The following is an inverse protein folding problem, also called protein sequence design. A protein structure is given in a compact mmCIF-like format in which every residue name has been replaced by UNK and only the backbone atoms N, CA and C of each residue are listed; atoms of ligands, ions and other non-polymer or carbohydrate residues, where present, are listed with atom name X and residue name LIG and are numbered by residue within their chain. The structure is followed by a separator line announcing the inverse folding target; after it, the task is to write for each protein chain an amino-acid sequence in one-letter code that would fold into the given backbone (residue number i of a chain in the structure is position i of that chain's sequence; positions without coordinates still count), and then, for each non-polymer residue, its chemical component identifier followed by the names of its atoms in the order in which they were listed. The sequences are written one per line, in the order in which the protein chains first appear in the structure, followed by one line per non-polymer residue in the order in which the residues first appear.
data_IF_432069414500
#
_entry.id   IF_432069414500
#
_cell.length_a   1.000
_cell.length_b   1.000
_cell.length_c   1.000
_cell.angle_alpha   90.00
_cell.angle_beta   90.00
_cell.angle_gamma   90.00
#
_symmetry.space_group_name_H-M   'P 1'
#
loop_
_entity.id
_entity.type
_entity.pdbx_description
1 polymer ?
#
# COMPACT_ATOMS: atom_id res chain seq x y z
N UNK A 1 -4.55 -21.08 0.62
CA UNK A 1 -5.41 -20.17 0.97
C UNK A 1 -5.18 -19.04 1.53
N UNK A 2 -5.19 -18.72 1.20
CA UNK A 2 -5.82 -17.78 1.98
C UNK A 2 -6.45 -17.38 2.47
N UNK A 3 -6.68 -16.91 3.06
CA UNK A 3 -7.78 -16.45 3.81
C UNK A 3 -7.71 -15.70 4.15
N UNK A 4 -7.36 -14.51 4.22
CA UNK A 4 -8.02 -13.04 4.27
C UNK A 4 -9.17 -12.17 3.57
N UNK A 5 -10.10 -11.34 3.82
CA UNK A 5 -10.81 -10.59 3.01
C UNK A 5 -9.99 -10.15 1.52
N UNK A 6 -8.90 -10.10 1.88
CA UNK A 6 -7.97 -9.42 1.16
C UNK A 6 -7.68 -10.13 -0.09
N UNK A 7 -7.02 -11.10 0.23
CA UNK A 7 -6.66 -11.85 -0.37
C UNK A 7 -7.73 -12.36 -1.30
N UNK A 8 -8.86 -12.94 -0.85
CA UNK A 8 -9.98 -13.66 -1.63
C UNK A 8 -10.50 -12.59 -3.11
N UNK A 9 -10.06 -11.36 -2.51
CA UNK A 9 -10.54 -9.41 -3.43
C UNK A 9 -9.45 -9.93 -4.35
N UNK A 10 -8.71 -9.86 -4.25
CA UNK A 10 -7.22 -10.32 -5.04
C UNK A 10 -7.33 -10.57 -5.67
N UNK A 11 -8.00 -12.03 -5.54
CA UNK A 11 -8.27 -13.29 -6.24
C UNK A 11 -9.04 -13.28 -7.32
N UNK A 12 -10.39 -12.25 -7.29
CA UNK A 12 -11.14 -11.85 -8.06
C UNK A 12 -10.83 -11.04 -8.86
N UNK A 13 -10.59 -9.81 -8.63
CA UNK A 13 -10.62 -8.37 -9.49
C UNK A 13 -9.25 -8.24 -9.90
N UNK A 14 -8.03 -9.21 -9.47
CA UNK A 14 -6.26 -9.57 -10.17
C UNK A 14 -6.70 -9.46 -12.40
N UNK A 15 -7.28 -10.60 -12.34
CA UNK A 15 -7.83 -10.99 -13.80
C UNK A 15 -8.59 -10.18 -14.59
N UNK A 16 -9.20 -9.35 -13.96
CA UNK A 16 -10.30 -8.09 -14.56
C UNK A 16 -9.68 -6.82 -14.72
N UNK A 17 -8.46 -6.20 -13.88
CA UNK A 17 -8.36 -5.45 -13.89
C UNK A 17 -6.80 -5.39 -14.79
N UNK A 18 -6.21 -6.86 -14.70
CA UNK A 18 -5.03 -7.07 -15.85
C UNK A 18 -5.50 -7.05 -17.62
N UNK A 19 -6.66 -7.53 -17.67
CA UNK A 19 -7.44 -7.56 -18.95
C UNK A 19 -7.92 -6.28 -19.26
N UNK A 20 -7.81 -5.30 -18.12
CA UNK A 20 -8.00 -3.85 -18.94
C UNK A 20 -6.63 -2.88 -19.74
N UNK A 21 -5.90 -3.39 -18.81
CA UNK A 21 -4.51 -3.15 -19.02
C UNK A 21 -3.50 -2.38 -18.03
N UNK A 22 -4.25 -2.45 -16.95
CA UNK A 22 -3.72 -2.14 -15.48
C UNK A 22 -2.95 -3.59 -14.63
N UNK A 23 -2.46 -3.10 -13.82
CA UNK A 23 -2.00 -3.91 -13.11
C UNK A 23 -2.65 -3.56 -11.52
N UNK A 24 -2.59 -4.55 -10.65
CA UNK A 24 -3.01 -4.30 -9.33
C UNK A 24 -1.62 -4.01 -8.73
N UNK A 25 -2.14 -3.40 -7.80
CA UNK A 25 -1.04 -3.37 -6.97
C UNK A 25 -1.09 -3.92 -5.48
N UNK A 26 -2.41 -3.52 -5.05
CA UNK A 26 -2.66 -4.16 -3.91
C UNK A 26 -4.09 -3.74 -2.92
N UNK A 27 -4.65 -4.53 -2.17
CA UNK A 27 -6.06 -4.24 -1.99
C UNK A 27 -5.79 -3.94 -0.49
N UNK A 28 -6.97 -3.14 -0.09
CA UNK A 28 -6.85 -2.53 1.71
C UNK A 28 -8.51 -2.58 2.13
N UNK A 29 -8.87 -3.16 2.77
CA UNK A 29 -10.22 -3.33 3.53
C UNK A 29 -10.19 -3.01 4.84
N UNK A 30 -11.03 -2.22 4.47
CA UNK A 30 -10.94 -1.31 6.45
C UNK A 30 -12.50 -1.12 6.39
N UNK A 31 -12.60 -1.64 7.88
CA UNK A 31 -14.34 -1.56 8.38
C UNK A 31 -13.94 -0.64 9.39
N UNK A 32 -15.35 0.04 10.12
CA UNK A 32 -15.96 1.04 10.66
C UNK A 32 -17.13 0.36 11.49
N UNK A 33 -17.23 0.86 12.72
CA UNK A 33 -18.84 0.11 12.70
C UNK A 33 -20.05 0.16 12.19
N UNK A 34 -19.96 0.95 11.09
CA UNK A 34 -20.73 1.65 10.11
C UNK A 34 -20.90 1.98 8.48
N UNK A 35 -19.47 1.45 8.49
CA UNK A 35 -19.21 1.36 7.10
C UNK A 35 -17.72 0.37 6.69
N UNK A 36 -18.07 0.14 5.73
CA UNK A 36 -16.66 -0.49 4.93
C UNK A 36 -16.23 0.04 3.61
N UNK A 37 -14.92 0.25 3.93
CA UNK A 37 -14.28 0.89 2.66
C UNK A 37 -13.05 0.13 2.49
N UNK A 38 -13.38 -0.63 0.40
CA UNK A 38 -12.68 -1.29 0.63
C UNK A 38 -11.59 -0.71 -0.99
N UNK A 39 -10.22 -0.51 -0.76
CA UNK A 39 -9.48 0.47 -1.92
C UNK A 39 -8.61 -0.29 -2.36
N UNK A 40 -8.48 -0.56 -4.14
CA UNK A 40 -7.70 -0.94 -4.97
C UNK A 40 -7.03 0.10 -5.17
N UNK A 41 -5.86 -0.27 -5.32
CA UNK A 41 -4.50 0.43 -6.12
C UNK A 41 -4.11 -0.68 -7.36
N UNK A 42 -3.71 0.31 -8.41
CA UNK A 42 -3.52 0.30 -9.23
C UNK A 42 -2.21 0.93 -10.15
N UNK A 43 -1.50 0.55 -10.80
CA UNK A 43 -0.62 1.24 -11.75
C UNK A 43 -0.98 0.77 -13.37
N UNK A 44 -0.32 1.77 -13.86
CA UNK A 44 -1.08 1.70 -15.63
C UNK A 44 0.70 2.13 -16.10
N UNK A 45 1.11 1.76 -17.14
CA UNK A 45 2.90 2.07 -17.65
C UNK A 45 2.35 4.04 -18.62
N UNK A 46 1.29 4.03 -18.62
CA UNK A 46 1.11 5.26 -19.17
C UNK A 46 0.48 6.32 -17.61
N UNK A 47 0.42 5.77 -16.55
CA UNK A 47 0.01 6.84 -15.39
C UNK A 47 -1.66 6.66 -15.62
N UNK A 48 -2.06 6.73 -14.36
CA UNK A 48 -3.30 6.17 -13.80
C UNK A 48 -4.25 7.54 -13.70
N UNK A 49 -5.34 7.18 -14.71
CA UNK A 49 -5.94 8.76 -15.23
C UNK A 49 -7.59 8.61 -14.63
N UNK A 50 -8.15 9.23 -14.32
CA UNK A 50 -9.52 9.12 -13.52
C UNK A 50 -10.41 8.02 -14.02
N UNK A 51 -10.39 8.59 -15.62
CA UNK A 51 -11.48 7.82 -16.65
C UNK A 51 -10.80 6.10 -16.54
N UNK A 52 -9.50 5.61 -16.52
CA UNK A 52 -9.15 4.39 -15.97
C UNK A 52 -9.79 4.15 -14.65
N UNK A 53 -9.63 4.44 -13.74
CA UNK A 53 -10.12 4.15 -12.46
C UNK A 53 -11.79 4.21 -12.67
N UNK A 54 -12.63 5.08 -13.22
CA UNK A 54 -13.99 4.58 -13.58
C UNK A 54 -14.06 3.37 -14.01
N UNK A 55 -13.68 3.19 -14.95
CA UNK A 55 -14.05 2.15 -15.77
C UNK A 55 -13.69 1.17 -15.07
N UNK A 56 -12.46 0.96 -14.54
CA UNK A 56 -12.30 -0.34 -13.36
C UNK A 56 -13.33 -0.75 -12.59
N UNK A 57 -13.64 0.94 -11.82
CA UNK A 57 -14.47 0.51 -10.87
C UNK A 57 -16.12 -0.10 -11.57
N UNK A 58 -16.64 0.30 -12.83
CA UNK A 58 -17.29 -0.14 -13.58
C UNK A 58 -17.54 -1.51 -13.32
N UNK A 59 -16.59 -1.85 -13.97
CA UNK A 59 -16.19 -3.70 -13.92
C UNK A 59 -16.02 -3.95 -12.43
N UNK A 60 -15.51 -3.81 -11.85
CA UNK A 60 -14.76 -4.65 -10.57
C UNK A 60 -16.56 -4.66 -9.68
N UNK A 61 -17.65 -3.13 -9.66
CA UNK A 61 -18.49 -3.41 -8.74
C UNK A 61 -19.34 -4.71 -9.15
N UNK A 62 -20.17 -4.42 -10.30
CA UNK A 62 -20.78 -5.85 -10.23
C UNK A 62 -20.25 -7.36 -9.76
N UNK A 63 -18.98 -7.71 -10.23
CA UNK A 63 -18.12 -8.62 -10.03
C UNK A 63 -18.11 -8.93 -8.51
N UNK A 64 -17.73 -7.95 -7.62
CA UNK A 64 -17.62 -7.89 -5.83
C UNK A 64 -19.09 -8.01 -5.38
N UNK A 65 -20.48 -7.37 -6.04
CA UNK A 65 -21.33 -7.99 -5.73
C UNK A 65 -21.99 -8.94 -5.94
N UNK A 66 -21.44 -9.61 -7.09
CA UNK A 66 -21.96 -11.35 -7.41
C UNK A 66 -20.88 -12.40 -6.41
N UNK A 67 -19.94 -11.67 -6.26
CA UNK A 67 -19.40 -12.79 -5.61
C UNK A 67 -19.58 -12.70 -3.97
N UNK A 68 -20.07 -11.72 -4.00
CA UNK A 68 -20.60 -11.51 -2.42
C UNK A 68 -19.93 -11.98 -1.19
N UNK A 69 -18.28 -11.17 -0.99
CA UNK A 69 -17.28 -11.78 -0.42
C UNK A 69 -16.99 -10.98 0.71
N UNK A 70 -18.19 -9.52 0.04
CA UNK A 70 -17.84 -8.85 1.68
C UNK A 70 -19.65 -8.26 1.34
N UNK A 71 -20.13 -8.22 2.85
CA UNK A 71 -21.16 -8.51 3.32
C UNK A 71 -22.03 -7.01 3.71
N UNK A 72 -21.42 -6.48 4.42
CA UNK A 72 -22.33 -4.95 4.41
C UNK A 72 -21.74 -4.25 3.50
N UNK A 73 -22.41 -3.29 3.48
CA UNK A 73 -22.09 -2.17 2.44
C UNK A 73 -21.36 -1.44 2.26
N UNK A 74 -20.86 -1.31 1.50
CA UNK A 74 -18.94 -1.04 1.27
C UNK A 74 -19.14 0.21 0.58
N UNK A 75 -17.82 1.14 0.59
CA UNK A 75 -17.30 2.00 -0.54
C UNK A 75 -16.51 1.28 -1.45
N UNK A 76 -15.99 1.60 -2.84
CA UNK A 76 -15.59 1.10 -3.70
C UNK A 76 -14.51 2.50 -3.93
N UNK A 77 -12.96 2.47 -4.00
CA UNK A 77 -12.18 2.99 -4.70
C UNK A 77 -10.96 2.41 -5.27
N UNK A 78 -11.02 3.61 -6.88
CA UNK A 78 -9.86 2.39 -7.16
C UNK A 78 -9.04 3.65 -7.34
N UNK A 79 -7.82 3.49 -7.47
CA UNK A 79 -7.28 4.97 -7.08
C UNK A 79 -5.23 4.20 -7.56
N UNK A 80 -4.25 5.09 -7.98
CA UNK A 80 -2.98 4.71 -7.79
C UNK A 80 -2.83 4.76 -6.10
N UNK A 81 -1.55 4.01 -6.20
CA UNK A 81 -1.38 3.86 -5.01
C UNK A 81 -0.39 5.12 -4.67
N UNK A 82 0.18 6.38 -5.36
CA UNK A 82 0.74 7.18 -5.04
C UNK A 82 2.20 7.51 -4.35
N UNK A 83 2.78 8.29 -4.04
CA UNK A 83 3.89 8.44 -3.76
C UNK A 83 4.19 7.71 -2.19
N UNK A 84 3.53 8.25 -1.08
CA UNK A 84 3.47 7.26 -0.44
C UNK A 84 2.76 5.83 0.03
N UNK A 85 3.00 5.40 -1.13
CA UNK A 85 1.85 3.88 -1.40
C UNK A 85 2.52 3.01 -0.36
N UNK A 86 1.33 2.12 0.21
CA UNK A 86 1.05 1.06 0.85
C UNK A 86 2.47 0.03 -0.01
N UNK A 87 3.08 -0.71 0.86
CA UNK A 87 3.84 -1.80 0.36
C UNK A 87 3.44 -3.04 0.76
N UNK A 88 2.76 -4.03 -0.03
CA UNK A 88 1.52 -5.01 0.00
C UNK A 88 2.83 -6.58 0.28
N UNK A 89 3.30 -6.51 -0.30
CA UNK A 89 4.64 -8.01 -0.66
C UNK A 89 5.89 -7.49 -0.38
N UNK A 90 6.48 -8.51 -0.10
CA UNK A 90 7.57 -8.95 0.14
C UNK A 90 8.39 -7.87 -1.18
N UNK A 91 8.34 -8.60 -2.16
CA UNK A 91 8.92 -8.28 -3.45
C UNK A 91 8.84 -6.55 -3.81
N UNK A 92 7.49 -6.14 -3.35
CA UNK A 92 7.47 -4.38 -3.05
C UNK A 92 8.45 -3.98 -2.52
N UNK A 93 8.46 -4.48 -1.06
CA UNK A 93 9.30 -3.94 0.15
C UNK A 93 10.86 -3.99 -0.57
N UNK A 94 11.12 -4.86 -1.17
CA UNK A 94 12.60 -5.25 -1.88
C UNK A 94 12.94 -4.16 -3.05
N UNK A 95 11.72 -3.30 -3.49
CA UNK A 95 12.17 -2.42 -4.55
C UNK A 95 12.32 -1.22 -3.91
N UNK A 96 12.24 -0.99 -2.95
CA UNK A 96 12.31 0.17 -2.04
C UNK A 96 13.39 -0.25 -0.88
N UNK A 97 14.90 -0.82 -1.21
CA UNK A 97 15.75 -0.76 -0.33
C UNK A 97 15.98 0.80 -0.40
N UNK A 98 17.07 1.23 0.54
CA UNK A 98 17.29 2.45 0.51
C UNK A 98 16.43 4.15 0.68
N UNK A 99 14.82 3.33 0.88
CA UNK A 99 14.14 4.59 1.18
C UNK A 99 13.66 4.46 2.18
N UNK A 100 13.43 5.59 2.90
CA UNK A 100 12.39 5.99 4.53
C UNK A 100 10.93 4.95 4.38
N UNK A 101 10.82 4.63 5.26
CA UNK A 101 9.42 3.57 5.12
C UNK A 101 8.85 4.03 6.79
N UNK A 102 7.55 3.87 6.62
CA UNK A 102 7.01 4.07 7.96
C UNK A 102 6.69 2.59 8.38
N UNK A 103 6.46 2.07 9.15
CA UNK A 103 5.91 0.63 9.66
C UNK A 103 4.60 0.84 10.60
N UNK A 104 3.48 0.17 10.80
CA UNK A 104 3.18 0.17 11.83
C UNK A 104 3.00 -1.51 12.28
N UNK A 105 3.00 -1.69 13.72
CA UNK A 105 3.47 -3.29 14.18
C UNK A 105 2.61 -3.94 14.47
N UNK A 106 2.13 -4.70 14.55
CA UNK A 106 1.25 -5.56 15.15
C UNK A 106 1.63 -5.63 16.66
N UNK A 107 2.84 -6.47 16.96
CA UNK A 107 3.23 -6.35 18.37
C UNK A 107 4.08 -5.72 18.45
N UNK A 108 4.05 -4.90 19.83
CA UNK A 108 5.31 -3.47 20.08
C UNK A 108 6.65 -4.06 19.70
N UNK A 109 7.22 -3.31 19.09
CA UNK A 109 8.66 -3.74 18.86
C UNK A 109 9.26 -2.61 19.92
N UNK A 110 9.58 -3.12 21.17
CA UNK A 110 10.69 -2.30 22.10
C UNK A 110 9.76 -1.06 22.77
N UNK A 111 8.50 -1.79 22.62
CA UNK A 111 7.39 -0.67 23.46
C UNK A 111 6.88 0.43 22.12
N UNK A 112 7.23 0.48 20.70
CA UNK A 112 6.36 0.78 19.72
C UNK A 112 5.80 -0.08 18.73
N UNK A 113 4.95 1.17 18.50
CA UNK A 113 3.98 0.20 17.60
C UNK A 113 4.36 1.15 16.01
N UNK A 114 4.54 1.96 15.92
CA UNK A 114 5.24 2.90 14.29
C UNK A 114 6.70 3.26 14.44
N UNK A 115 7.18 2.80 14.04
CA UNK A 115 8.48 3.21 13.41
C UNK A 115 8.60 3.59 12.03
N UNK A 116 9.84 4.45 12.00
CA UNK A 116 10.70 5.09 10.69
C UNK A 116 11.55 4.64 10.66
N UNK A 117 12.22 4.69 9.65
CA UNK A 117 13.70 4.57 9.38
C UNK A 117 14.12 4.35 7.60
N UNK A 118 15.15 4.39 7.08
CA UNK A 118 15.63 3.63 6.29
C UNK A 118 16.30 1.98 5.94
N UNK A 119 15.12 2.05 5.14
CA UNK A 119 15.34 0.34 4.74
C UNK A 119 16.87 -0.16 3.64
N UNK A 120 17.38 -0.64 4.99
CA UNK A 120 18.79 -1.00 4.44
C UNK A 120 18.74 -2.44 3.82
N UNK A 121 18.18 -3.71 4.34
CA UNK A 121 17.98 -4.74 3.48
C UNK A 121 16.97 -6.09 3.66
N UNK A 122 16.65 -6.95 2.91
CA UNK A 122 15.29 -7.45 3.27
C UNK A 122 16.09 -8.91 3.20
N UNK A 123 15.83 -10.14 3.89
CA UNK A 123 16.37 -11.48 3.53
C UNK A 123 15.52 -11.98 3.07
N UNK A 124 16.12 -13.23 3.24
CA UNK A 124 15.05 -14.00 1.96
C UNK A 124 13.62 -14.19 2.97
N UNK A 125 13.90 -14.39 4.33
CA UNK A 125 12.79 -14.91 4.90
C UNK A 125 12.07 -13.94 5.76
N UNK A 126 12.21 -12.72 4.96
CA UNK A 126 11.24 -11.73 4.86
C UNK A 126 11.44 -10.62 6.42
N UNK A 127 12.90 -10.48 6.79
CA UNK A 127 13.08 -9.95 8.33
C UNK A 127 14.08 -8.73 7.02
N UNK A 128 13.09 -7.74 7.96
CA UNK A 128 13.71 -6.14 7.27
C UNK A 128 14.51 -5.67 8.01
N UNK A 129 15.71 -5.14 7.77
CA UNK A 129 16.42 -4.39 8.10
C UNK A 129 16.40 -2.70 8.13
N UNK A 130 16.05 -2.18 9.65
CA UNK A 130 15.25 -0.45 9.18
C UNK A 130 16.34 -0.02 10.36
N UNK A 131 17.02 1.13 9.20
CA UNK A 131 17.75 2.57 10.48
C UNK A 131 17.01 3.34 10.80
N UNK A 132 16.48 2.86 12.01
CA UNK A 132 15.77 4.26 13.05
C UNK A 132 16.75 5.53 13.37
N UNK A 133 16.32 6.56 13.38
CA UNK A 133 17.36 7.23 13.82
C UNK A 133 18.16 7.75 15.47
N UNK A 134 16.72 7.22 16.02
CA UNK A 134 16.68 7.02 17.41
C UNK A 134 17.25 5.76 17.86
N UNK A 135 16.97 4.98 17.46
CA UNK A 135 17.09 3.04 17.73
C UNK A 135 18.49 2.39 17.07
N UNK A 136 18.76 3.25 16.07
CA UNK A 136 19.55 1.99 15.26
C UNK A 136 18.92 1.21 14.29
N UNK A 137 19.79 0.46 14.07
CA UNK A 137 19.02 -0.81 13.56
C UNK A 137 18.58 -1.32 13.79
N UNK A 138 17.20 -1.70 13.33
CA UNK A 138 16.16 -3.14 13.68
C UNK A 138 16.11 -3.80 12.88
N UNK A 139 15.88 -5.18 13.25
CA UNK A 139 15.28 -6.44 12.58
C UNK A 139 13.67 -6.34 12.96
N UNK A 140 13.17 -6.28 12.11
CA UNK A 140 11.53 -6.25 11.88
C UNK A 140 11.06 -7.42 10.71
N UNK A 141 10.19 -8.30 11.49
CA UNK A 141 9.82 -9.34 10.63
C UNK A 141 8.58 -8.87 9.86
N UNK A 142 8.42 -9.00 8.62
CA UNK A 142 7.42 -8.50 7.76
C UNK A 142 6.15 -9.06 8.09
N UNK A 143 6.15 -9.70 8.75
CA UNK A 143 4.88 -10.82 8.93
C UNK A 143 4.09 -9.76 10.30
N UNK A 144 4.94 -9.01 11.04
CA UNK A 144 4.93 -8.33 11.99
C UNK A 144 4.47 -7.16 11.77
N UNK A 145 4.32 -6.56 10.32
CA UNK A 145 3.97 -5.49 9.91
C UNK A 145 2.41 -5.65 9.86
N UNK A 146 1.76 -4.27 10.39
CA UNK A 146 0.34 -4.40 10.18
C UNK A 146 0.07 -3.80 8.79
N UNK A 147 1.01 -2.38 8.76
CA UNK A 147 0.88 -1.43 7.74
C UNK A 147 2.30 -0.61 6.79
N UNK A 148 2.95 -1.37 5.80
CA UNK A 148 4.52 -0.13 5.70
C UNK A 148 4.33 0.40 4.39
N UNK A 149 4.54 1.93 4.51
CA UNK A 149 4.47 2.69 3.39
C UNK A 149 5.68 3.62 3.63
N UNK A 150 5.73 3.86 2.21
CA UNK A 150 6.67 4.91 1.84
C UNK A 150 6.99 5.65 2.32
N UNK A 151 8.00 6.65 2.69
CA UNK A 151 8.13 8.16 3.08
C UNK A 151 8.33 8.94 1.81
N UNK A 152 7.84 9.50 1.17
CA UNK A 152 8.61 10.05 -0.10
C UNK A 152 9.29 10.92 0.40
N UNK A 153 10.82 11.10 -0.68
CA UNK A 153 11.53 12.49 -0.47
C UNK A 153 11.39 13.59 -1.29
N UNK A 154 11.36 14.68 -0.57
CA UNK A 154 10.75 16.01 -1.59
C UNK A 154 11.96 16.31 -1.82
N UNK A 155 12.65 16.33 -2.98
CA UNK A 155 13.62 16.91 -3.36
C UNK A 155 13.37 18.65 -2.73
N UNK A 156 13.29 19.36 -2.74
CA UNK A 156 13.14 20.33 -1.97
C UNK A 156 13.08 20.99 -1.98
N UNK A 157 13.54 21.00 -1.38
CA UNK A 157 14.23 21.51 -1.30
C UNK A 157 14.05 22.26 -1.39
N UNK A 158 14.50 21.86 -2.10
CA UNK A 158 14.57 22.95 -2.72
C UNK A 158 13.87 23.11 -3.16
N UNK A 159 13.39 23.71 -2.92
CA UNK A 159 13.12 24.42 -2.86
C UNK A 159 12.36 24.88 -2.86
N UNK A 160 12.88 25.01 -2.17
CA UNK A 160 11.96 25.85 -2.25
C UNK A 160 12.10 26.47 -2.02
N UNK A 161 12.37 26.60 -2.34
CA UNK A 161 12.22 27.26 -2.31
C UNK A 161 12.24 27.56 -2.68
N UNK A 162 12.17 27.83 -2.96
CA UNK A 162 11.84 28.42 -2.87
C UNK A 162 10.96 29.28 -3.07
N UNK A 163 10.68 28.68 -3.11
CA UNK A 163 10.21 29.21 -2.50
C UNK A 163 10.18 30.33 -2.18
N UNK A 164 10.15 30.37 -2.57
CA UNK A 164 9.57 31.01 -2.27
C UNK A 164 9.64 31.75 -2.35
N UNK A 165 9.76 31.93 -2.90
CA UNK A 165 9.70 32.65 -3.08
C UNK A 165 8.68 33.34 -3.45
N UNK A 166 8.69 33.91 -4.02
CA UNK A 166 8.18 33.94 -3.80
C UNK A 166 7.91 34.97 -3.73
N UNK A 167 7.89 35.43 -3.73
CA UNK A 167 7.70 35.52 -3.28
C UNK A 167 6.89 36.17 -3.47
#
# INVERSE_FOLDING_TARGET
MSGTIEDRIYDLVCPLIESMGATLWGVRYKTSHTRALLQIFIEHEDGVSADLCGDITHVLSPALDAADIIAPAYTLEVSSPGLDRILFTLDQVRDYTDHTLRAELRIPFMGRRKLEGLLLSVSEDGTLVIDDKDQGQMEIAFANVSLLRVVPKFKTNTVPKAAKAHK
#
